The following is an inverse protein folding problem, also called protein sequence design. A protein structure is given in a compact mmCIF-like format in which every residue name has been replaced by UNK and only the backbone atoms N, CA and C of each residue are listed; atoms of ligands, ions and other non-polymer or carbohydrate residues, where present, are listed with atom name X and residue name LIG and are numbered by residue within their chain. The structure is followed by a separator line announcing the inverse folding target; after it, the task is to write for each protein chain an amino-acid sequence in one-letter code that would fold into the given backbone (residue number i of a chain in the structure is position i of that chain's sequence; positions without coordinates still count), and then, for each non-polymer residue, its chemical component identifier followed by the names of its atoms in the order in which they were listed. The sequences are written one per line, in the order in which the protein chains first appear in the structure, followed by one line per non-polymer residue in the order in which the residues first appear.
data_IF_002371268611
#
_entry.id   IF_002371268611
#
_cell.length_a   1.000
_cell.length_b   1.000
_cell.length_c   1.000
_cell.angle_alpha   90.00
_cell.angle_beta   90.00
_cell.angle_gamma   90.00
#
_symmetry.space_group_name_H-M   'P 1'
#
loop_
_entity.id
_entity.type
_entity.pdbx_description
1 polymer ?
#
# COMPACT_ATOMS: atom_id res chain seq x y z
N UNK A 1 -0.79 -24.04 40.00
CA UNK A 1 -1.60 -24.49 39.65
C UNK A 1 -2.11 -23.72 38.35
N UNK A 2 -2.14 -23.89 36.96
CA UNK A 2 -3.07 -23.33 36.05
C UNK A 2 -3.77 -21.93 36.61
N UNK A 3 -4.46 -20.66 35.88
CA UNK A 3 -4.39 -20.52 34.35
C UNK A 3 -4.93 -19.19 34.17
N UNK A 4 -4.82 -18.57 32.97
CA UNK A 4 -5.25 -17.48 32.14
C UNK A 4 -5.60 -16.11 32.75
N UNK A 5 -4.84 -15.47 32.02
CA UNK A 5 -5.52 -13.90 31.69
C UNK A 5 -5.26 -13.51 30.22
N UNK A 6 -5.68 -13.29 29.46
CA UNK A 6 -5.66 -12.85 28.03
C UNK A 6 -4.40 -12.03 27.42
N UNK A 7 -3.74 -12.28 26.69
CA UNK A 7 -2.72 -11.39 26.24
C UNK A 7 -3.37 -12.09 24.46
N UNK A 8 -4.61 -11.41 24.10
CA UNK A 8 -4.44 -10.98 22.95
C UNK A 8 -4.10 -9.80 22.56
N UNK A 9 -2.86 -10.10 21.91
CA UNK A 9 -2.10 -9.39 21.27
C UNK A 9 -3.60 -8.11 20.11
N UNK A 10 -4.07 -7.64 20.60
CA UNK A 10 -4.98 -6.59 20.11
C UNK A 10 -3.72 -5.42 18.96
N UNK A 11 -3.49 -6.25 17.58
CA UNK A 11 -2.59 -5.72 16.58
C UNK A 11 -4.24 -4.79 16.42
N UNK A 12 -4.38 -3.55 16.32
CA UNK A 12 -5.28 -2.91 15.23
C UNK A 12 -4.57 -3.48 14.57
N UNK A 13 -5.90 -3.74 13.80
CA UNK A 13 -6.39 -4.24 12.08
C UNK A 13 -5.45 -3.13 11.54
N UNK A 14 -5.13 -3.09 10.29
CA UNK A 14 -4.97 -1.93 9.71
C UNK A 14 -6.13 -0.73 9.41
N UNK A 15 -6.36 0.32 9.98
CA UNK A 15 -7.35 0.87 10.33
C UNK A 15 -8.61 1.37 8.48
N UNK A 16 -9.40 0.98 9.34
CA UNK A 16 -10.25 0.53 8.39
C UNK A 16 -10.19 1.35 6.77
N UNK A 17 -9.65 2.17 6.59
CA UNK A 17 -9.24 2.74 5.09
C UNK A 17 -7.85 2.38 4.48
N UNK A 18 -6.90 1.77 5.38
CA UNK A 18 -5.58 1.12 4.81
C UNK A 18 -6.15 -0.11 4.34
N UNK A 19 -6.51 -0.67 4.90
CA UNK A 19 -6.92 -2.41 3.21
C UNK A 19 -7.98 -1.86 2.75
N UNK A 20 -8.69 -0.86 2.44
CA UNK A 20 -9.12 -0.86 1.19
C UNK A 20 -8.03 0.25 0.44
N UNK A 21 -7.05 0.73 0.45
CA UNK A 21 -6.29 1.25 -0.36
C UNK A 21 -5.08 0.49 -0.44
N UNK A 22 -5.03 -0.65 -0.02
CA UNK A 22 -3.96 -1.84 0.14
C UNK A 22 -4.47 -2.21 -1.15
N UNK A 23 -6.01 -2.97 -1.01
CA UNK A 23 -6.47 -3.39 -2.01
C UNK A 23 -6.52 -2.66 -3.25
N UNK A 24 -6.82 -1.29 -3.51
CA UNK A 24 -6.74 -1.11 -4.67
C UNK A 24 -5.42 -0.47 -5.49
N UNK A 25 -4.64 -0.54 -4.37
CA UNK A 25 -3.05 -0.39 -4.89
C UNK A 25 -2.66 -1.55 -5.74
N UNK A 26 -3.08 -2.64 -5.20
CA UNK A 26 -2.81 -4.60 -5.66
C UNK A 26 -3.12 -4.57 -6.64
N UNK A 27 -4.36 -4.28 -6.73
CA UNK A 27 -5.38 -4.03 -8.08
C UNK A 27 -4.95 -3.53 -9.38
N UNK A 28 -4.39 -2.22 -8.77
CA UNK A 28 -3.94 -1.02 -9.73
C UNK A 28 -2.08 -2.11 -10.51
N UNK A 29 -1.37 -2.39 -9.62
CA UNK A 29 -0.13 -3.25 -9.86
C UNK A 29 0.03 -4.85 -9.71
N UNK A 30 -1.44 -5.34 -10.22
CA UNK A 30 -1.75 -6.54 -10.45
C UNK A 30 -0.81 -7.58 -11.83
N UNK A 31 -0.09 -7.98 -12.10
CA UNK A 31 1.04 -8.55 -13.13
C UNK A 31 1.92 -7.72 -12.99
N UNK A 32 2.09 -7.07 -11.78
CA UNK A 32 3.91 -6.22 -12.02
C UNK A 32 4.57 -7.03 -11.08
N UNK A 33 5.48 -7.67 -11.72
CA UNK A 33 6.53 -8.41 -11.23
C UNK A 33 7.65 -7.76 -9.90
N UNK A 34 7.73 -8.05 -9.11
CA UNK A 34 8.75 -7.68 -8.17
C UNK A 34 9.96 -8.43 -7.97
N UNK A 35 11.23 -7.62 -7.90
CA UNK A 35 11.30 -6.31 -7.44
C UNK A 35 11.32 -5.11 -8.31
N UNK A 36 10.70 -3.95 -8.48
CA UNK A 36 10.39 -2.94 -9.47
C UNK A 36 10.61 -1.76 -9.37
N UNK A 37 10.99 -1.31 -10.14
CA UNK A 37 11.66 0.43 -9.84
C UNK A 37 9.73 1.49 -10.07
N UNK A 38 10.50 2.27 -9.30
CA UNK A 38 9.58 3.36 -9.55
C UNK A 38 8.94 3.57 -10.95
N UNK A 39 10.23 3.93 -11.44
CA UNK A 39 9.88 3.92 -13.34
C UNK A 39 8.88 2.70 -14.07
N UNK A 40 9.25 1.51 -13.44
CA UNK A 40 8.57 0.16 -14.04
C UNK A 40 7.15 0.39 -13.32
N UNK A 41 6.63 0.89 -12.07
CA UNK A 41 5.29 0.79 -11.34
C UNK A 41 4.66 2.28 -12.28
N UNK A 42 5.46 3.04 -12.89
CA UNK A 42 4.77 4.65 -12.99
C UNK A 42 4.55 3.98 -14.96
N UNK A 43 5.18 2.87 -15.45
CA UNK A 43 5.00 2.61 -16.89
C UNK A 43 3.46 1.46 -16.58
N UNK A 44 3.78 0.84 -15.67
CA UNK A 44 2.74 -0.05 -15.17
C UNK A 44 0.90 0.48 -15.21
N UNK A 45 1.54 1.80 -14.51
CA UNK A 45 -0.45 2.42 -13.82
C UNK A 45 -0.23 3.54 -15.14
N UNK A 46 0.31 4.11 -15.96
CA UNK A 46 0.43 5.06 -16.79
C UNK A 46 -1.23 5.05 -17.65
N UNK A 47 -2.20 6.11 -17.08
CA UNK A 47 -2.82 6.23 -17.45
C UNK A 47 -4.08 5.80 -16.26
N UNK A 48 -3.61 5.09 -15.16
CA UNK A 48 -4.69 4.75 -13.93
C UNK A 48 -4.02 4.68 -13.00
N UNK A 49 -3.55 6.18 -12.67
CA UNK A 49 -2.67 6.44 -11.28
C UNK A 49 -3.80 6.73 -10.33
N UNK A 50 -4.96 6.89 -10.38
CA UNK A 50 -5.96 7.67 -9.77
C UNK A 50 -6.67 6.26 -9.07
N UNK A 51 -6.48 6.33 -7.51
CA UNK A 51 -6.79 5.03 -6.85
C UNK A 51 -7.50 5.37 -5.68
N UNK A 52 -8.82 4.77 -5.33
CA UNK A 52 -9.53 5.18 -4.25
C UNK A 52 -8.70 4.25 -3.14
N UNK A 53 -7.89 5.41 -2.02
CA UNK A 53 -7.82 5.20 -0.77
C UNK A 53 -8.51 4.59 -0.01
N UNK A 54 -9.99 5.81 0.15
CA UNK A 54 -10.29 5.27 0.98
C UNK A 54 -11.95 5.61 0.52
N UNK A 55 -13.11 4.94 0.56
CA UNK A 55 -14.62 5.06 0.28
C UNK A 55 -14.73 6.87 -0.47
N UNK A 56 -13.92 7.86 0.80
CA UNK A 56 -14.49 9.35 0.41
C UNK A 56 -12.60 9.85 0.14
N UNK A 57 -11.58 9.41 -0.39
CA UNK A 57 -10.49 9.65 -0.41
C UNK A 57 -9.49 8.94 -1.63
N UNK A 58 -9.87 9.51 -2.92
CA UNK A 58 -8.70 9.51 -4.15
C UNK A 58 -7.43 9.61 -4.40
N UNK A 59 -6.48 8.90 -4.43
CA UNK A 59 -5.25 9.64 -4.52
C UNK A 59 -4.36 9.29 -5.46
N UNK A 60 -3.57 9.88 -6.08
CA UNK A 60 -2.70 9.65 -7.22
C UNK A 60 -1.28 8.52 -7.06
N UNK A 61 -1.43 7.35 -7.32
CA UNK A 61 -0.49 6.61 -6.87
C UNK A 61 0.85 7.25 -7.33
N UNK A 62 1.28 8.16 -8.48
CA UNK A 62 2.22 8.67 -8.89
C UNK A 62 2.94 9.58 -8.09
N UNK A 63 2.06 10.41 -7.55
CA UNK A 63 2.40 11.53 -6.79
C UNK A 63 2.65 10.83 -5.16
N UNK A 64 2.44 10.29 -4.83
CA UNK A 64 2.23 9.29 -3.59
C UNK A 64 4.05 9.18 -3.57
N UNK A 65 4.30 8.21 -4.73
CA UNK A 65 5.35 7.26 -5.02
C UNK A 65 6.48 8.11 -5.02
N UNK A 66 6.07 9.52 -5.99
CA UNK A 66 7.49 10.50 -5.64
C UNK A 66 7.73 11.34 -4.92
N UNK A 67 6.45 10.80 -3.43
CA UNK A 67 6.97 11.80 -2.14
C UNK A 67 7.94 11.08 -1.10
N UNK A 68 7.18 9.41 -1.63
CA UNK A 68 8.00 8.70 -0.58
C UNK A 68 9.59 8.75 -0.43
N UNK A 69 10.25 9.68 -2.05
CA UNK A 69 11.50 9.37 -2.67
C UNK A 69 11.80 8.42 -2.97
N UNK A 70 11.63 7.06 -2.30
CA UNK A 70 11.77 5.92 -3.22
C UNK A 70 12.17 5.78 -4.79
N UNK A 71 13.25 5.03 -5.07
CA UNK A 71 13.30 4.71 -6.65
C UNK A 71 13.28 3.47 -6.73
N UNK A 72 13.28 2.22 -5.70
CA UNK A 72 13.09 0.94 -6.20
C UNK A 72 12.43 0.19 -4.69
N UNK A 73 10.95 -0.49 -5.49
CA UNK A 73 10.64 -1.56 -4.39
C UNK A 73 10.88 -3.04 -4.27
N UNK A 74 10.81 -3.48 -3.26
CA UNK A 74 11.57 -5.30 -3.21
C UNK A 74 10.18 -5.77 -3.59
N UNK A 75 9.07 -5.42 -2.88
CA UNK A 75 7.92 -6.32 -2.73
C UNK A 75 6.55 -5.32 -2.66
N UNK A 76 5.96 -6.04 -3.21
CA UNK A 76 4.55 -4.97 -2.50
C UNK A 76 4.12 -4.57 -1.31
N UNK A 77 4.55 -5.32 -0.56
CA UNK A 77 4.23 -4.73 1.08
C UNK A 77 4.80 -3.34 1.23
N UNK A 78 6.04 -3.46 1.09
CA UNK A 78 6.84 -2.05 0.83
C UNK A 78 6.50 -1.26 0.38
N UNK A 79 5.96 -1.15 -1.01
CA UNK A 79 5.31 -0.24 -1.71
C UNK A 79 4.04 0.40 -1.13
N UNK A 80 3.40 -0.56 -0.35
CA UNK A 80 2.41 -0.22 0.33
C UNK A 80 2.48 0.36 1.75
N UNK A 81 3.24 -0.05 2.33
CA UNK A 81 4.40 0.45 3.79
C UNK A 81 4.78 2.20 3.53
N UNK A 82 5.01 2.20 2.35
CA UNK A 82 5.99 3.21 1.74
C UNK A 82 4.68 4.60 1.50
N UNK A 83 3.32 3.84 0.73
CA UNK A 83 2.82 4.76 0.56
C UNK A 83 1.58 4.82 1.97
N UNK A 84 1.06 3.91 2.51
CA UNK A 84 0.58 4.21 3.79
C UNK A 84 1.23 5.22 4.63
N UNK A 85 2.12 5.09 4.88
CA UNK A 85 3.52 6.65 5.61
C UNK A 85 3.12 7.70 5.54
N UNK A 86 2.40 7.82 4.09
CA UNK A 86 2.24 9.66 3.50
C UNK A 86 0.79 9.35 3.10
N UNK A 87 -0.36 8.74 3.62
CA UNK A 87 -1.52 9.13 3.40
C UNK A 87 -2.41 9.48 4.78
#
# INVERSE_FOLDING_TARGET
MTSASEQRRDHPGPEKGEAYGAAAVTQALEGLDFPATKQDIFRHIQGREQIDWTKEKTVNLRELLEQTGREWFENMRELLDAIGEIV
#
